data_IF_185805844960
#
_entry.id   IF_185805844960
#
_cell.length_a   1.000
_cell.length_b   1.000
_cell.length_c   1.000
_cell.angle_alpha   90.00
_cell.angle_beta   90.00
_cell.angle_gamma   90.00
#
_symmetry.space_group_name_H-M   'P 1'
#
loop_
_entity.id
_entity.type
_entity.pdbx_description
1 polymer ?
#
# COMPACT_ATOMS: atom_id res chain seq x y z
N UNK A 1 6.28 25.91 1.64
CA UNK A 1 5.09 25.73 0.77
C UNK A 1 5.70 25.86 -0.60
N UNK A 2 6.45 24.92 -1.18
CA UNK A 2 7.16 24.84 -2.29
C UNK A 2 5.51 24.68 -3.46
N UNK A 3 5.32 25.38 -4.32
CA UNK A 3 3.84 24.79 -5.34
C UNK A 3 4.39 23.68 -5.93
N UNK A 4 3.50 23.26 -5.96
CA UNK A 4 3.60 22.19 -7.39
C UNK A 4 4.30 20.77 -6.33
N UNK A 5 4.42 20.49 -4.83
CA UNK A 5 5.29 19.36 -4.27
C UNK A 5 4.28 17.96 -4.26
N UNK A 6 4.50 17.21 -5.22
CA UNK A 6 3.95 16.23 -5.07
C UNK A 6 4.07 15.23 -3.61
N UNK A 7 5.27 15.10 -3.18
CA UNK A 7 5.87 13.93 -2.19
C UNK A 7 5.53 14.88 -0.62
N UNK A 8 5.30 14.18 0.28
CA UNK A 8 5.17 14.71 1.80
C UNK A 8 5.92 15.63 2.06
N UNK A 9 5.49 16.56 3.15
CA UNK A 9 6.49 17.94 3.89
C UNK A 9 7.84 17.01 4.26
N UNK A 10 8.95 17.80 4.42
CA UNK A 10 10.19 17.24 5.05
C UNK A 10 9.25 17.18 6.39
N UNK A 11 10.42 16.15 6.67
CA UNK A 11 10.27 15.45 8.24
C UNK A 11 10.53 16.54 9.56
N UNK A 12 9.58 16.67 10.24
CA UNK A 12 9.57 17.23 11.47
C UNK A 12 10.15 16.35 12.80
N UNK A 13 9.95 15.61 12.67
CA UNK A 13 9.51 14.74 13.98
C UNK A 13 10.17 12.96 13.27
N UNK A 14 10.72 12.30 14.54
CA UNK A 14 11.52 10.85 14.08
C UNK A 14 10.05 9.98 13.39
N UNK A 15 8.53 10.17 14.24
CA UNK A 15 7.57 9.50 13.78
C UNK A 15 7.05 9.97 12.37
N UNK A 16 7.25 11.36 12.11
CA UNK A 16 6.83 11.37 10.61
C UNK A 16 8.42 10.66 9.29
N UNK A 17 9.18 10.66 9.63
CA UNK A 17 10.11 9.44 9.44
C UNK A 17 9.50 8.46 8.51
N UNK A 18 9.23 7.39 9.99
CA UNK A 18 8.82 6.45 10.07
C UNK A 18 7.58 6.37 8.71
N UNK A 19 6.77 7.23 9.15
CA UNK A 19 5.85 7.39 8.46
C UNK A 19 6.32 7.54 7.07
N UNK A 20 7.08 8.41 7.08
CA UNK A 20 7.24 8.41 5.24
C UNK A 20 7.55 7.52 4.63
N UNK A 21 8.39 6.44 5.05
CA UNK A 21 9.53 4.82 5.17
C UNK A 21 8.25 3.85 4.68
N UNK A 22 7.01 3.98 5.38
CA UNK A 22 6.15 3.33 5.31
C UNK A 22 5.31 3.41 4.17
N UNK A 23 5.16 4.49 3.75
CA UNK A 23 4.11 5.44 2.64
C UNK A 23 5.08 5.07 1.26
N UNK A 24 6.25 5.02 0.97
CA UNK A 24 6.91 4.60 0.39
C UNK A 24 7.07 3.16 -0.20
N UNK A 25 6.94 2.54 1.02
CA UNK A 25 6.78 0.84 1.07
C UNK A 25 5.09 0.95 0.18
N UNK A 26 4.59 1.05 1.01
CA UNK A 26 3.04 0.74 0.27
C UNK A 26 2.47 1.29 -0.95
N UNK A 27 3.74 2.49 -1.48
CA UNK A 27 3.32 3.12 -2.83
C UNK A 27 4.39 2.03 -3.95
N UNK A 28 5.07 1.35 -3.40
CA UNK A 28 5.97 0.62 -4.41
C UNK A 28 4.83 -0.98 -4.89
N UNK A 29 4.40 -1.35 -3.45
CA UNK A 29 3.28 -2.43 -3.45
C UNK A 29 1.94 -2.02 -4.22
N UNK A 30 1.49 -0.67 -4.12
CA UNK A 30 0.50 -0.44 -5.01
C UNK A 30 1.06 -0.25 -6.37
N UNK A 31 1.83 0.41 -6.64
CA UNK A 31 2.39 0.80 -8.31
C UNK A 31 2.48 -0.95 -8.93
N UNK A 32 2.96 -1.68 -8.26
CA UNK A 32 3.09 -3.34 -8.46
C UNK A 32 2.20 -3.94 -9.21
N UNK A 33 1.00 -4.24 -8.17
CA UNK A 33 -0.24 -4.55 -8.68
C UNK A 33 -0.73 -3.95 -9.91
N UNK A 34 -0.67 -2.35 -9.79
CA UNK A 34 -1.51 -1.49 -10.98
C UNK A 34 -0.54 -2.01 -12.34
N UNK A 35 0.93 -2.47 -11.91
CA UNK A 35 1.54 -2.87 -13.36
C UNK A 35 1.02 -3.84 -13.70
N UNK A 36 0.91 -5.21 -12.63
CA UNK A 36 0.52 -6.56 -13.26
C UNK A 36 -0.79 -6.21 -13.80
N UNK A 37 -1.54 -5.62 -13.28
CA UNK A 37 -3.17 -5.61 -13.71
C UNK A 37 -3.08 -4.80 -14.74
N UNK A 38 -2.68 -4.02 -15.39
CA UNK A 38 -2.50 -2.70 -16.74
C UNK A 38 -2.33 -3.82 -18.22
N UNK A 39 -0.99 -4.59 -17.54
CA UNK A 39 -0.18 -5.91 -18.07
C UNK A 39 -1.59 -6.90 -18.83
N UNK A 40 -1.98 -7.44 -17.80
CA UNK A 40 -2.81 -8.43 -18.23
C UNK A 40 -4.16 -7.67 -19.07
N UNK A 41 -4.99 -6.80 -18.70
CA UNK A 41 -5.75 -6.04 -19.57
C UNK A 41 -5.28 -5.65 -20.97
N UNK A 42 -3.82 -5.21 -21.15
CA UNK A 42 -3.75 -5.13 -22.36
C UNK A 42 -3.62 -5.76 -22.78
N UNK A 43 -2.68 -6.98 -22.18
CA UNK A 43 -2.43 -8.40 -23.16
C UNK A 43 -3.75 -9.08 -23.70
N UNK A 44 -4.86 -8.95 -22.98
CA UNK A 44 -6.10 -9.60 -23.14
C UNK A 44 -7.12 -8.91 -24.76
N UNK A 45 -6.49 -7.53 -24.63
CA UNK A 45 -7.05 -6.77 -25.69
C UNK A 45 -6.45 -7.23 -26.92
N UNK A 46 -5.31 -7.28 -26.57
CA UNK A 46 -4.17 -7.75 -27.71
C UNK A 46 -4.52 -9.26 -28.26
N UNK A 47 -5.71 -10.11 -27.57
CA UNK A 47 -5.41 -11.24 -27.89
C UNK A 47 -5.95 -11.80 -29.08
N UNK A 48 -5.88 -12.46 -29.97
CA UNK A 48 -6.62 -12.71 -31.13
C UNK A 48 -7.39 -13.82 -31.41
N UNK A 49 -6.67 -15.45 -30.17
CA UNK A 49 -7.84 -16.45 -29.82
C UNK A 49 -9.15 -15.96 -28.88
N UNK A 50 -10.34 -16.67 -29.74
CA UNK A 50 -11.48 -16.31 -28.77
C UNK A 50 -12.08 -17.44 -28.66
N UNK A 51 -12.40 -17.75 -26.88
CA UNK A 51 -13.11 -18.86 -26.39
C UNK A 51 -14.61 -18.31 -25.98
N UNK A 52 -15.21 -19.00 -26.48
CA UNK A 52 -16.72 -18.53 -25.95
C UNK A 52 -17.29 -19.83 -24.54
N UNK A 53 -16.61 -20.29 -24.44
CA UNK A 53 -16.66 -21.58 -23.38
C UNK A 53 -15.97 -20.67 -21.97
N UNK A 54 -17.22 -20.43 -21.26
CA UNK A 54 -16.64 -20.29 -19.83
C UNK A 54 -16.21 -21.41 -19.12
N UNK A 55 -15.06 -21.41 -18.56
CA UNK A 55 -14.68 -22.99 -17.49
C UNK A 55 -14.66 -21.88 -16.11
N UNK A 56 -15.31 -22.56 -15.63
CA UNK A 56 -15.57 -22.16 -14.27
C UNK A 56 -14.00 -22.76 -13.94
N UNK A 57 -12.79 -22.18 -13.40
CA UNK A 57 -11.88 -22.55 -12.58
C UNK A 57 -11.32 -22.18 -11.09
N UNK A 58 -12.00 -23.19 -10.24
CA UNK A 58 -11.70 -22.88 -8.75
C UNK A 58 -10.18 -22.52 -8.26
N UNK A 59 -9.09 -23.20 -9.06
CA UNK A 59 -7.77 -23.33 -8.71
C UNK A 59 -7.29 -21.64 -9.08
N UNK A 60 -7.52 -21.23 -10.37
CA UNK A 60 -7.84 -19.79 -10.56
C UNK A 60 -8.50 -18.69 -9.43
N UNK A 61 -9.20 -18.77 -9.07
CA UNK A 61 -10.29 -18.31 -7.99
C UNK A 61 -9.39 -18.38 -6.56
N UNK A 62 -8.86 -19.36 -6.32
CA UNK A 62 -7.94 -19.71 -5.37
C UNK A 62 -6.55 -18.90 -5.21
N UNK A 63 -6.13 -18.75 -5.91
CA UNK A 63 -4.75 -17.99 -6.74
C UNK A 63 -4.96 -16.71 -6.11
N UNK A 64 -6.11 -16.36 -7.05
CA UNK A 64 -5.97 -14.82 -7.18
C UNK A 64 -6.98 -13.79 -5.83
N UNK A 65 -7.53 -15.00 -5.22
CA UNK A 65 -7.85 -14.39 -3.49
C UNK A 65 -6.92 -14.53 -2.75
N UNK A 66 -5.92 -15.71 -3.18
CA UNK A 66 -4.63 -15.73 -1.86
C UNK A 66 -3.52 -14.80 -1.91
N UNK A 67 -3.29 -14.79 -3.28
CA UNK A 67 -2.11 -13.35 -3.50
C UNK A 67 -2.15 -11.92 -3.01
N UNK A 68 -3.97 -11.21 -3.15
CA UNK A 68 -3.84 -10.34 -2.30
C UNK A 68 -3.78 -10.61 -1.12
N UNK A 69 -4.28 -11.76 -0.43
CA UNK A 69 -4.78 -11.16 1.00
C UNK A 69 -2.98 -11.66 2.02
N UNK A 70 -2.40 -12.21 1.00
CA UNK A 70 -0.77 -12.35 1.25
C UNK A 70 -0.54 -11.01 1.34
N UNK A 71 -0.44 -10.37 0.48
CA UNK A 71 -0.06 -9.19 0.01
C UNK A 71 -0.18 -8.04 0.93
N UNK A 72 -1.69 -7.83 1.70
CA UNK A 72 -2.30 -6.83 2.86
C UNK A 72 -1.57 -7.50 4.07
N UNK A 73 -1.47 -8.37 4.24
CA UNK A 73 -0.60 -8.72 5.72
C UNK A 73 0.57 -8.51 5.64
N UNK A 74 1.45 -8.32 4.49
CA UNK A 74 2.65 -7.34 4.62
C UNK A 74 2.54 -6.12 4.85
N UNK A 75 1.31 -5.48 4.64
CA UNK A 75 1.09 -3.90 4.74
C UNK A 75 0.65 -3.82 6.11
N UNK A 76 0.04 -4.63 6.64
CA UNK A 76 -0.67 -4.80 7.74
C UNK A 76 0.35 -4.86 9.26
N UNK A 77 1.48 -5.63 8.98
CA UNK A 77 2.69 -5.81 9.96
C UNK A 77 3.52 -4.04 10.05
N UNK A 78 3.98 -3.63 9.53
CA UNK A 78 4.75 -2.67 9.61
C UNK A 78 3.32 -1.36 10.23
N UNK A 79 2.36 -1.65 9.41
CA UNK A 79 1.58 -0.32 10.10
C UNK A 79 1.11 -0.36 11.39
N UNK A 80 1.04 -1.68 11.37
CA UNK A 80 0.40 -1.96 12.90
C UNK A 80 1.33 -1.31 14.10
N UNK A 81 2.83 -1.90 14.15
CA UNK A 81 4.11 -1.19 14.07
C UNK A 81 4.29 0.14 14.55
N UNK A 82 3.97 0.55 13.57
CA UNK A 82 3.97 2.02 13.42
C UNK A 82 2.97 2.66 14.69
N UNK A 83 1.78 2.29 14.75
CA UNK A 83 0.63 2.50 15.15
C UNK A 83 0.75 2.43 16.64
N UNK A 84 1.51 1.37 17.08
CA UNK A 84 1.76 1.32 18.61
C UNK A 84 3.10 2.33 18.95
N UNK A 85 4.06 2.51 18.14
CA UNK A 85 5.20 3.64 18.49
C UNK A 85 4.79 4.60 18.65
N UNK A 86 3.20 5.21 17.77
CA UNK A 86 2.79 7.09 17.92
C UNK A 86 1.54 6.65 19.34
N UNK A 87 1.21 5.76 19.85
CA UNK A 87 0.49 5.46 20.70
C UNK A 87 1.39 5.44 21.87
N UNK A 88 3.17 5.28 22.10
CA UNK A 88 3.51 5.30 22.92
C UNK A 88 3.86 6.61 23.80
N UNK A 89 3.15 6.89 24.99
CA UNK A 89 3.03 8.13 25.66
C UNK A 89 4.39 8.35 26.59
N UNK A 90 5.59 8.74 25.36
CA UNK A 90 6.93 9.72 26.24
C UNK A 90 6.62 10.29 27.16
N UNK A 91 7.17 10.03 28.42
CA UNK A 91 6.81 10.94 29.54
C UNK A 91 7.05 12.56 28.87
N UNK A 92 6.36 13.52 28.74
CA UNK A 92 6.47 14.61 28.10
C UNK A 92 7.39 15.67 29.48
N UNK A 93 8.34 16.38 29.17
CA UNK A 93 8.51 17.42 29.43
C UNK A 93 7.91 18.55 29.88
N UNK A 94 6.69 19.07 29.09
CA UNK A 94 5.86 20.10 28.97
C UNK A 94 4.45 19.74 28.52
N UNK A 95 3.46 20.09 29.07
CA UNK A 95 2.09 20.25 28.34
C UNK A 95 1.49 21.45 27.64
N UNK A 96 0.98 21.80 26.76
CA UNK A 96 -0.07 22.74 26.32
C UNK A 96 -1.31 22.66 25.99
N UNK A 97 -1.92 23.12 26.57
CA UNK A 97 -3.81 23.12 26.20
C UNK A 97 -4.27 24.30 25.53
N UNK A 98 -4.51 24.16 23.85
CA UNK A 98 -5.16 24.97 23.55
C UNK A 98 -6.67 24.88 23.42
N UNK A 99 -6.92 25.89 23.32
CA UNK A 99 -8.48 26.33 23.99
C UNK A 99 -9.12 26.46 22.28
#
# INVERSE_FOLDING_TARGET
>A
MDWMKISLFDNASPIMEQLTLFHDYTMLIICSILSVVSFIMVKMIFNNFLSTKILENQLVELIWTLIPTIILTFIALPSLHLLYIMDELSQPLLTIKII
#
